data_IF_532611251278
#
_entry.id   IF_532611251278
#
_cell.length_a   1.000
_cell.length_b   1.000
_cell.length_c   1.000
_cell.angle_alpha   90.00
_cell.angle_beta   90.00
_cell.angle_gamma   90.00
#
_symmetry.space_group_name_H-M   'P 1'
#
loop_
_entity.id
_entity.type
_entity.pdbx_description
1 polymer ?
#
# COMPACT_ATOMS: atom_id res chain seq x y z
N UNK A 1 -18.72 45.39 -24.49
CA UNK A 1 -17.47 44.04 -24.87
C UNK A 1 -16.05 44.35 -24.37
N UNK A 2 -15.69 42.88 -24.12
CA UNK A 2 -13.68 43.47 -23.75
C UNK A 2 -13.46 42.38 -24.98
N UNK A 3 -12.47 43.12 -25.51
CA UNK A 3 -11.45 42.06 -26.56
C UNK A 3 -11.02 40.85 -26.05
N UNK A 4 -10.44 39.96 -26.97
CA UNK A 4 -10.35 38.68 -27.16
C UNK A 4 -9.08 38.62 -26.72
N UNK A 5 -8.26 39.81 -26.71
CA UNK A 5 -6.62 39.49 -27.34
C UNK A 5 -5.97 39.55 -26.00
N UNK A 6 -6.17 38.87 -24.62
CA UNK A 6 -5.29 39.17 -23.56
C UNK A 6 -5.31 37.62 -23.04
N UNK A 7 -5.42 36.49 -23.90
CA UNK A 7 -5.14 35.48 -23.21
C UNK A 7 -3.83 34.59 -23.51
N UNK A 8 -3.22 35.08 -24.65
CA UNK A 8 -1.97 34.12 -25.22
C UNK A 8 -0.78 34.38 -24.34
N UNK A 9 -0.67 32.89 -23.97
CA UNK A 9 0.84 33.48 -22.64
C UNK A 9 0.64 32.36 -21.69
N UNK A 10 -0.61 32.07 -20.91
CA UNK A 10 -0.62 31.67 -19.14
C UNK A 10 -0.59 29.83 -19.65
N UNK A 11 0.49 29.51 -18.99
CA UNK A 11 0.97 27.90 -18.71
C UNK A 11 0.13 27.77 -17.68
N UNK A 12 -1.25 26.98 -17.18
CA UNK A 12 -1.22 26.60 -16.22
C UNK A 12 -0.57 25.02 -16.05
N UNK A 13 -0.57 25.02 -14.99
CA UNK A 13 0.82 23.85 -14.28
C UNK A 13 -0.32 23.04 -12.80
N UNK A 14 -0.66 21.70 -12.81
CA UNK A 14 -2.07 21.56 -12.40
C UNK A 14 -0.91 20.37 -11.30
N UNK A 15 -0.91 21.04 -9.88
CA UNK A 15 -0.74 20.52 -8.78
C UNK A 15 -1.49 20.38 -7.47
N UNK A 16 -2.04 19.31 -7.34
CA UNK A 16 -3.37 18.70 -6.34
C UNK A 16 -4.06 19.91 -6.13
N UNK A 17 -5.45 20.01 -7.07
CA UNK A 17 -6.87 20.35 -6.70
C UNK A 17 -6.45 21.96 -6.73
N UNK A 18 -5.63 23.22 -7.00
CA UNK A 18 -5.26 24.31 -7.04
C UNK A 18 -4.74 24.96 -7.89
N UNK A 19 -5.28 26.10 -8.50
CA UNK A 19 -4.46 27.08 -9.52
C UNK A 19 -3.90 27.74 -9.01
N UNK A 20 -2.79 28.11 -8.88
CA UNK A 20 -1.82 29.31 -8.87
C UNK A 20 -1.06 29.94 -10.34
N UNK A 21 -1.61 31.09 -10.40
CA UNK A 21 -1.35 31.86 -11.28
C UNK A 21 0.64 32.78 -10.76
N UNK A 22 1.47 32.28 -11.62
CA UNK A 22 2.38 32.50 -11.58
C UNK A 22 3.17 33.55 -12.62
N UNK A 23 4.37 34.81 -12.18
CA UNK A 23 4.46 35.45 -13.30
C UNK A 23 5.59 34.96 -13.77
N UNK A 24 6.10 35.26 -15.05
CA UNK A 24 7.40 34.34 -15.83
C UNK A 24 8.30 35.53 -15.56
N UNK A 25 9.45 34.64 -14.65
CA UNK A 25 11.08 34.80 -14.58
C UNK A 25 11.93 34.37 -15.68
N UNK A 26 12.75 34.96 -16.63
CA UNK A 26 13.35 34.80 -17.68
C UNK A 26 13.98 33.24 -18.09
N UNK A 27 14.23 32.74 -19.58
CA UNK A 27 14.44 30.90 -19.53
C UNK A 27 16.04 30.76 -19.28
N UNK A 28 16.10 29.15 -18.86
CA UNK A 28 17.45 28.89 -19.02
C UNK A 28 17.31 27.82 -19.55
N UNK A 29 18.20 26.69 -20.50
CA UNK A 29 18.04 26.17 -21.44
C UNK A 29 18.42 24.87 -21.02
N UNK A 30 17.27 24.05 -21.51
CA UNK A 30 17.28 22.76 -22.29
C UNK A 30 17.66 21.38 -20.99
N UNK A 31 16.19 20.53 -20.57
CA UNK A 31 16.17 19.21 -21.11
C UNK A 31 15.35 18.47 -21.83
N UNK A 32 15.47 17.33 -22.39
CA UNK A 32 14.69 16.87 -23.38
C UNK A 32 13.41 16.55 -23.41
N UNK A 33 12.29 17.03 -23.94
CA UNK A 33 10.70 16.50 -24.33
C UNK A 33 10.64 14.99 -25.06
N UNK A 34 10.62 14.05 -24.47
CA UNK A 34 10.44 12.51 -25.11
C UNK A 34 8.44 13.19 -25.84
N UNK A 35 8.19 13.32 -26.69
CA UNK A 35 6.94 13.09 -27.59
C UNK A 35 7.62 12.12 -28.54
N UNK A 36 5.46 11.31 -28.59
CA UNK A 36 5.46 10.30 -29.78
C UNK A 36 5.48 11.16 -30.42
N UNK A 37 5.68 10.24 -31.89
CA UNK A 37 5.58 10.97 -33.32
C UNK A 37 4.02 11.00 -33.47
N UNK A 38 3.24 11.82 -33.54
CA UNK A 38 2.00 12.33 -34.10
C UNK A 38 1.89 11.84 -35.89
N UNK A 39 1.96 10.71 -36.10
CA UNK A 39 1.44 10.21 -37.50
C UNK A 39 0.03 10.58 -37.50
N UNK A 40 0.07 11.48 -38.61
CA UNK A 40 -1.54 11.42 -39.97
C UNK A 40 -2.52 11.77 -39.36
N UNK A 41 -3.16 13.47 -40.05
CA UNK A 41 -4.28 13.84 -39.70
C UNK A 41 -5.71 12.66 -40.13
N UNK A 42 -6.42 13.21 -38.40
CA UNK A 42 -7.69 12.48 -39.23
C UNK A 42 -8.31 13.70 -38.45
N UNK A 43 -9.86 13.69 -39.43
CA UNK A 43 -10.75 14.54 -39.67
C UNK A 43 -11.70 15.10 -38.26
N UNK A 44 -11.54 16.36 -37.88
CA UNK A 44 -12.34 16.75 -36.39
C UNK A 44 -13.88 15.66 -36.36
N UNK A 45 -14.66 15.41 -37.49
CA UNK A 45 -16.16 15.06 -37.96
C UNK A 45 -16.03 13.57 -37.30
N UNK A 46 -14.85 12.76 -36.77
CA UNK A 46 -14.86 11.30 -36.71
C UNK A 46 -14.62 10.80 -35.17
N UNK A 47 -14.25 12.20 -33.97
CA UNK A 47 -14.19 11.86 -33.07
C UNK A 47 -16.15 11.64 -32.09
N UNK A 48 -16.58 12.51 -32.73
CA UNK A 48 -18.21 12.82 -32.24
C UNK A 48 -18.74 11.92 -32.26
N UNK A 49 -18.88 10.79 -33.59
CA UNK A 49 -19.40 9.60 -33.87
C UNK A 49 -19.45 8.87 -32.85
N UNK A 50 -18.48 8.60 -33.11
CA UNK A 50 -17.48 7.38 -31.78
C UNK A 50 -18.13 7.43 -30.14
N UNK A 51 -18.27 8.92 -29.66
CA UNK A 51 -18.96 8.91 -28.41
C UNK A 51 -20.37 9.41 -28.48
N UNK A 52 -21.00 9.51 -30.08
CA UNK A 52 -22.18 9.23 -30.08
C UNK A 52 -22.66 7.78 -29.85
N UNK A 53 -21.86 6.92 -30.57
CA UNK A 53 -21.94 5.58 -30.39
C UNK A 53 -21.69 5.09 -29.04
N UNK A 54 -20.63 5.01 -28.56
CA UNK A 54 -20.80 4.43 -27.04
C UNK A 54 -21.71 4.95 -26.11
N UNK A 55 -22.88 5.99 -26.24
CA UNK A 55 -24.02 6.72 -25.75
C UNK A 55 -24.96 5.90 -26.02
N UNK A 56 -24.85 5.40 -27.05
CA UNK A 56 -25.97 5.00 -27.39
C UNK A 56 -26.23 3.06 -27.08
N UNK A 57 -24.88 2.78 -27.30
CA UNK A 57 -24.56 1.85 -26.75
C UNK A 57 -25.13 1.07 -24.93
N UNK A 58 -24.60 2.09 -24.48
CA UNK A 58 -25.15 2.42 -23.19
C UNK A 58 -26.35 3.01 -22.49
N UNK A 59 -27.14 3.25 -23.44
CA UNK A 59 -28.88 3.54 -23.41
C UNK A 59 -29.51 2.28 -23.85
N UNK A 60 -28.88 1.34 -24.94
CA UNK A 60 -29.47 0.58 -25.18
C UNK A 60 -29.07 -0.86 -24.66
N UNK A 61 -28.18 -0.68 -23.94
CA UNK A 61 -27.38 -2.09 -22.86
C UNK A 61 -28.48 -1.68 -21.51
N UNK A 62 -29.55 -2.38 -21.20
CA UNK A 62 -30.68 -2.93 -20.29
C UNK A 62 -31.43 -2.16 -20.06
N UNK A 63 -32.83 -2.91 -19.60
CA UNK A 63 -33.83 -2.59 -19.11
C UNK A 63 -33.29 -2.58 -17.55
N UNK A 64 -33.46 -1.62 -16.89
CA UNK A 64 -33.54 -1.47 -15.46
C UNK A 64 -34.71 -1.65 -15.01
N UNK A 65 -35.41 -3.08 -14.97
CA UNK A 65 -36.36 -3.22 -14.27
C UNK A 65 -36.91 -2.45 -12.86
N UNK A 66 -37.68 -1.34 -13.07
CA UNK A 66 -38.22 -0.31 -12.04
C UNK A 66 -39.21 -0.87 -10.95
N UNK A 67 -39.26 -2.27 -10.90
CA UNK A 67 -40.20 -2.43 -10.05
C UNK A 67 -39.46 -2.60 -8.62
N UNK A 68 -38.75 -2.24 -7.89
CA UNK A 68 -38.59 -2.81 -6.46
C UNK A 68 -38.02 -1.18 -5.85
N UNK A 69 -39.12 -0.11 -6.04
CA UNK A 69 -38.67 1.19 -5.56
C UNK A 69 -40.14 1.75 -4.81
N UNK A 70 -41.25 0.80 -4.58
CA UNK A 70 -42.39 0.75 -3.81
C UNK A 70 -42.63 -0.27 -3.13
N UNK A 71 -41.40 -0.44 -2.17
CA UNK A 71 -41.52 -0.88 -1.04
C UNK A 71 -40.84 -0.79 0.10
N UNK A 72 -40.23 1.05 0.52
CA UNK A 72 -39.89 1.29 1.55
C UNK A 72 -40.69 1.33 2.77
N UNK A 73 -40.54 -0.05 3.31
CA UNK A 73 -41.05 -0.24 4.54
C UNK A 73 -40.07 0.27 5.82
N UNK A 74 -40.98 1.29 6.08
CA UNK A 74 -40.58 2.36 7.56
C UNK A 74 -39.21 1.67 8.08
N UNK A 75 -38.55 1.64 7.88
CA UNK A 75 -36.80 1.64 8.59
C UNK A 75 -36.77 3.24 9.42
N UNK A 76 -37.19 3.35 10.34
CA UNK A 76 -36.97 4.03 11.26
C UNK A 76 -35.16 4.47 11.48
N UNK A 77 -34.89 5.36 10.91
CA UNK A 77 -33.36 5.89 11.42
C UNK A 77 -33.62 6.43 12.89
N UNK A 78 -33.37 5.47 13.57
CA UNK A 78 -32.68 5.76 15.15
C UNK A 78 -31.39 6.03 15.35
N UNK A 79 -31.08 7.89 15.09
CA UNK A 79 -29.83 7.93 15.71
C UNK A 79 -29.42 7.07 16.63
N UNK A 80 -28.03 6.91 16.60
CA UNK A 80 -27.66 6.23 17.51
C UNK A 80 -27.47 7.39 18.71
N UNK A 81 -27.89 7.18 20.17
CA UNK A 81 -27.57 8.41 21.36
C UNK A 81 -25.88 8.43 21.13
N UNK A 82 -25.75 9.77 21.65
CA UNK A 82 -24.39 10.07 22.09
C UNK A 82 -23.97 8.95 23.48
N UNK A 83 -23.95 7.92 23.53
CA UNK A 83 -23.47 6.98 24.35
C UNK A 83 -21.79 7.69 24.50
N UNK A 84 -21.72 7.71 25.89
CA UNK A 84 -20.16 8.81 26.18
C UNK A 84 -19.72 7.24 25.94
N UNK A 85 -18.29 6.96 24.27
CA UNK A 85 -17.50 5.76 24.77
C UNK A 85 -16.30 6.07 24.94
N UNK A 86 -16.89 5.34 26.70
CA UNK A 86 -16.12 4.49 27.71
C UNK A 86 -14.91 4.23 26.86
N UNK A 87 -13.78 3.93 26.95
CA UNK A 87 -12.45 3.43 26.71
C UNK A 87 -12.30 1.85 27.00
N UNK A 88 -13.57 1.35 27.43
CA UNK A 88 -13.92 -0.04 27.41
C UNK A 88 -12.64 -1.08 26.70
N UNK A 89 -12.16 -1.57 27.56
CA UNK A 89 -10.68 -2.88 27.52
C UNK A 89 -10.99 -3.15 26.05
N UNK A 90 -9.59 -2.82 25.25
CA UNK A 90 -9.48 -3.77 24.14
C UNK A 90 -9.54 -5.16 24.00
N UNK A 91 -10.81 -5.95 24.19
CA UNK A 91 -10.20 -7.12 23.82
C UNK A 91 -9.97 -7.60 23.25
N UNK A 92 -8.80 -8.89 23.35
CA UNK A 92 -7.74 -9.61 23.10
C UNK A 92 -7.90 -10.03 21.34
N UNK A 93 -8.32 -9.13 20.21
CA UNK A 93 -8.59 -9.57 18.76
C UNK A 93 -7.66 -10.30 18.53
N UNK A 94 -8.00 -11.43 17.56
CA UNK A 94 -7.21 -12.51 17.28
C UNK A 94 -5.97 -12.15 16.34
N UNK A 95 -6.44 -10.45 15.57
CA UNK A 95 -5.16 -9.56 14.79
C UNK A 95 -4.28 -9.08 15.68
N UNK A 96 -4.56 -8.68 16.91
CA UNK A 96 -3.95 -8.25 18.09
C UNK A 96 -2.26 -9.17 18.66
N UNK A 97 -2.63 -9.90 18.73
CA UNK A 97 -1.71 -10.75 19.07
C UNK A 97 -0.11 -10.95 18.07
N UNK A 98 0.65 -10.38 19.36
CA UNK A 98 1.74 -10.07 18.99
C UNK A 98 2.32 -8.89 19.14
N UNK A 99 1.28 -8.20 19.50
CA UNK A 99 1.52 -6.29 18.83
C UNK A 99 3.20 -5.96 19.97
N UNK A 100 3.68 -5.19 19.96
CA UNK A 100 3.25 -4.51 18.39
C UNK A 100 4.37 -4.98 17.03
N UNK A 101 5.01 -5.99 17.54
CA UNK A 101 6.14 -6.12 16.42
C UNK A 101 5.13 -7.10 15.40
N UNK A 102 5.02 -8.01 16.14
CA UNK A 102 4.15 -9.26 15.31
C UNK A 102 3.28 -9.37 15.10
N UNK A 103 2.11 -8.47 15.39
CA UNK A 103 0.52 -8.02 15.15
C UNK A 103 0.08 -8.28 13.60
N UNK A 104 -0.69 -8.56 13.48
CA UNK A 104 -1.26 -8.04 12.09
C UNK A 104 -1.16 -6.66 11.28
N UNK A 105 -1.37 -6.36 10.16
CA UNK A 105 -1.69 -5.00 9.41
C UNK A 105 -2.86 -4.18 10.70
N UNK A 106 -2.97 -3.16 11.31
CA UNK A 106 -3.95 -2.10 11.77
C UNK A 106 -5.47 -2.37 11.07
N UNK A 107 -5.98 -2.33 11.54
CA UNK A 107 -7.51 -2.67 11.57
C UNK A 107 -7.85 -1.19 11.07
N UNK A 108 -7.88 -0.74 9.33
CA UNK A 108 -8.47 -0.05 8.88
C UNK A 108 -10.12 0.68 9.25
N UNK A 109 -10.78 -0.31 9.29
CA UNK A 109 -12.34 0.20 9.70
C UNK A 109 -12.36 0.78 11.15
N UNK A 110 -11.19 -0.16 12.29
CA UNK A 110 -11.39 0.07 13.35
C UNK A 110 -11.16 1.82 13.54
N UNK A 111 -9.87 2.54 12.97
CA UNK A 111 -9.61 3.69 12.79
C UNK A 111 -10.34 4.68 11.74
N UNK A 112 -11.66 4.19 11.68
CA UNK A 112 -12.49 5.02 11.28
C UNK A 112 -13.42 4.66 11.76
N UNK A 113 -13.65 4.33 13.21
CA UNK A 113 -15.07 4.01 13.83
C UNK A 113 -16.57 3.11 13.26
N UNK A 114 -15.59 2.27 12.54
CA UNK A 114 -16.68 1.41 11.55
C UNK A 114 -16.26 -0.30 11.71
N UNK A 115 -15.22 -0.69 12.51
CA UNK A 115 -15.21 -1.91 12.78
C UNK A 115 -16.01 -2.76 13.62
N UNK A 116 -17.70 -3.45 12.93
CA UNK A 116 -17.91 -4.21 13.30
C UNK A 116 -17.61 -5.79 13.77
N UNK A 117 -16.88 -6.16 13.37
CA UNK A 117 -16.16 -7.57 13.72
C UNK A 117 -15.96 -8.06 14.86
N UNK A 118 -15.77 -7.21 15.72
CA UNK A 118 -15.38 -7.60 17.25
C UNK A 118 -14.08 -7.88 17.16
N UNK A 119 -14.30 -9.51 17.98
CA UNK A 119 -13.10 -10.27 17.88
C UNK A 119 -13.02 -10.99 17.23
N UNK A 120 -13.85 -11.29 16.51
CA UNK A 120 -13.64 -11.93 15.12
C UNK A 120 -12.78 -11.33 13.46
N UNK A 121 -12.33 -9.90 14.27
CA UNK A 121 -11.39 -8.80 13.80
C UNK A 121 -10.24 -9.66 13.38
N UNK A 122 -9.74 -10.26 11.76
CA UNK A 122 -8.59 -9.88 11.65
C UNK A 122 -7.15 -9.30 11.84
N UNK A 123 -7.58 -8.55 12.19
CA UNK A 123 -6.34 -7.49 11.77
C UNK A 123 -6.47 -6.59 13.34
N UNK A 124 -5.49 -5.83 13.45
CA UNK A 124 -5.15 -5.25 15.20
C UNK A 124 -5.65 -4.05 15.43
N UNK A 125 -6.28 -4.51 16.46
CA UNK A 125 -6.95 -3.28 17.36
C UNK A 125 -6.37 -2.35 17.84
N UNK A 126 -5.01 -2.19 18.27
CA UNK A 126 -4.09 -1.86 18.90
C UNK A 126 -3.69 -0.24 18.37
N UNK A 127 -3.22 0.58 19.24
CA UNK A 127 -3.22 1.85 18.65
C UNK A 127 -1.55 1.41 18.00
N UNK A 128 -1.27 1.78 16.45
CA UNK A 128 -0.11 1.90 15.77
C UNK A 128 0.24 3.04 15.61
N UNK A 129 1.35 3.29 15.89
CA UNK A 129 2.05 4.61 16.04
C UNK A 129 1.45 5.23 14.54
N UNK A 130 1.23 7.45 15.10
CA UNK A 130 0.49 7.67 13.80
C UNK A 130 0.92 7.81 12.61
N UNK A 131 2.75 7.61 12.45
CA UNK A 131 3.92 7.73 11.00
C UNK A 131 2.73 6.99 10.53
N UNK A 132 2.30 7.54 9.15
CA UNK A 132 1.55 7.18 7.96
C UNK A 132 2.03 5.87 7.58
N UNK A 133 1.28 4.99 7.60
CA UNK A 133 1.87 3.41 7.23
C UNK A 133 2.75 3.61 5.74
N UNK A 134 4.07 2.71 5.99
CA UNK A 134 4.98 3.51 4.63
C UNK A 134 4.42 2.02 3.87
N UNK A 135 3.56 2.73 2.95
CA UNK A 135 3.38 1.59 2.03
C UNK A 135 4.45 2.01 0.79
N UNK A 136 5.32 0.95 0.52
CA UNK A 136 6.14 0.60 -0.44
C UNK A 136 5.32 1.45 -1.75
N UNK A 137 5.94 2.24 -2.45
CA UNK A 137 5.58 2.59 -4.24
C UNK A 137 5.47 1.55 -4.94
N UNK A 138 4.80 1.24 -6.11
CA UNK A 138 4.28 0.42 -6.90
C UNK A 138 5.96 -0.36 -7.07
N UNK A 139 6.86 0.57 -7.79
CA UNK A 139 8.10 0.30 -8.19
C UNK A 139 8.84 -0.40 -7.39
N UNK A 140 8.81 0.23 -5.78
CA UNK A 140 9.70 -0.99 -5.09
C UNK A 140 9.29 -2.27 -4.86
N UNK A 141 7.97 -2.71 -4.87
CA UNK A 141 7.35 -3.64 -4.59
C UNK A 141 7.83 -4.61 -6.15
N UNK A 142 7.26 -3.92 -7.38
CA UNK A 142 8.35 -5.04 -8.28
C UNK A 142 9.34 -5.06 -8.02
N UNK A 143 10.49 -4.16 -8.17
CA UNK A 143 11.81 -4.44 -7.73
C UNK A 143 11.96 -5.57 -6.52
N UNK A 144 11.40 -5.38 -4.98
CA UNK A 144 11.55 -6.78 -4.35
C UNK A 144 11.02 -7.98 -5.17
N UNK A 145 9.68 -7.88 -5.53
CA UNK A 145 9.05 -9.49 -6.49
C UNK A 145 10.09 -9.74 -7.54
N UNK A 146 11.09 -9.28 -8.09
CA UNK A 146 11.90 -9.22 -9.21
C UNK A 146 13.30 -10.14 -8.39
N UNK A 147 13.67 -9.57 -7.02
CA UNK A 147 14.42 -10.32 -6.34
C UNK A 147 14.89 -11.74 -6.36
N UNK A 148 15.46 -12.12 -6.72
CA UNK A 148 16.10 -14.14 -5.96
C UNK A 148 16.08 -14.32 -4.23
N UNK A 149 15.59 -15.04 -4.17
CA UNK A 149 15.48 -15.63 -2.98
C UNK A 149 16.36 -15.45 -2.07
N UNK A 150 17.72 -15.92 -2.40
CA UNK A 150 18.93 -15.36 -1.40
C UNK A 150 18.88 -13.98 -1.57
N UNK A 151 18.53 -12.91 -2.62
CA UNK A 151 18.74 -11.27 -2.12
C UNK A 151 17.52 -10.96 -1.31
N UNK A 152 16.30 -11.29 -1.06
CA UNK A 152 15.65 -11.11 0.29
C UNK A 152 16.13 -11.37 0.91
N UNK A 153 16.44 -12.68 1.21
CA UNK A 153 17.09 -13.41 2.42
C UNK A 153 18.00 -12.56 3.21
N UNK A 154 19.16 -12.18 2.22
CA UNK A 154 20.14 -10.76 2.67
C UNK A 154 18.90 -9.80 3.03
N UNK A 155 18.29 -9.29 2.18
CA UNK A 155 17.92 -7.73 2.90
C UNK A 155 16.67 -7.80 4.05
N UNK A 156 16.48 -9.42 4.49
CA UNK A 156 15.44 -9.61 5.51
C UNK A 156 16.30 -9.40 7.01
N UNK A 157 17.22 -9.91 6.73
CA UNK A 157 18.69 -9.99 7.63
C UNK A 157 19.39 -9.20 7.85
N UNK A 158 19.59 -8.19 7.42
CA UNK A 158 20.18 -7.06 7.39
C UNK A 158 19.39 -5.63 7.91
N UNK A 159 18.05 -6.54 7.39
CA UNK A 159 16.91 -5.35 7.70
C UNK A 159 16.62 -5.68 9.70
N UNK A 160 16.52 -7.05 9.81
CA UNK A 160 16.59 -7.19 11.38
C UNK A 160 17.47 -7.26 12.23
N UNK A 161 18.92 -7.31 11.62
CA UNK A 161 19.85 -6.65 12.16
C UNK A 161 19.72 -5.19 12.81
N UNK A 162 19.74 -4.14 11.65
CA UNK A 162 19.37 -3.11 11.77
C UNK A 162 18.09 -2.71 12.93
N UNK A 163 17.31 -3.31 12.85
CA UNK A 163 15.73 -3.23 13.65
C UNK A 163 16.57 -3.52 15.32
N UNK A 164 17.17 -5.15 15.35
CA UNK A 164 17.43 -5.32 16.70
C UNK A 164 18.41 -3.94 17.36
N UNK A 165 19.56 -3.56 16.19
CA UNK A 165 20.24 -2.08 17.23
C UNK A 165 19.44 -1.15 17.25
N UNK A 166 18.20 -1.13 16.86
CA UNK A 166 17.16 0.29 17.29
C UNK A 166 16.26 -0.30 18.32
N UNK A 167 16.08 -1.55 18.60
CA UNK A 167 15.42 -1.83 19.40
C UNK A 167 15.80 -3.39 19.94
N UNK A 168 16.81 -3.12 21.40
CA UNK A 168 17.71 -4.63 21.34
C UNK A 168 16.75 -5.72 22.41
N UNK A 169 15.72 -5.00 22.84
CA UNK A 169 14.32 -5.98 23.69
C UNK A 169 14.02 -7.07 22.45
N UNK A 170 13.80 -6.75 21.11
CA UNK A 170 13.76 -7.78 20.16
C UNK A 170 14.62 -8.63 19.87
N UNK A 171 15.78 -8.67 20.03
CA UNK A 171 17.05 -9.71 20.00
C UNK A 171 16.74 -11.18 20.09
N UNK A 172 15.81 -11.82 21.50
CA UNK A 172 15.75 -12.87 21.68
C UNK A 172 14.60 -13.45 20.78
N UNK A 173 13.65 -12.46 20.38
CA UNK A 173 12.52 -13.23 19.60
C UNK A 173 12.75 -12.95 18.05
N UNK A 174 13.62 -12.30 17.29
CA UNK A 174 14.17 -12.55 16.36
C UNK A 174 15.52 -13.49 15.78
N UNK A 175 16.33 -14.05 16.54
CA UNK A 175 17.14 -14.85 16.74
C UNK A 175 16.71 -16.17 15.87
N UNK A 176 15.73 -16.86 16.04
CA UNK A 176 15.30 -18.10 15.27
C UNK A 176 14.70 -17.76 14.21
N UNK A 177 14.51 -16.65 13.46
CA UNK A 177 14.35 -15.87 12.56
C UNK A 177 15.44 -15.49 11.89
N UNK A 178 16.32 -15.19 12.35
CA UNK A 178 17.76 -15.24 11.58
C UNK A 178 18.20 -16.37 11.33
N UNK A 179 18.07 -17.26 12.36
CA UNK A 179 18.95 -18.46 12.14
C UNK A 179 18.12 -19.28 11.25
N UNK A 180 16.90 -19.09 11.07
CA UNK A 180 16.36 -19.83 9.71
C UNK A 180 16.34 -19.31 8.20
N UNK A 181 16.74 -18.14 8.34
CA UNK A 181 17.55 -16.94 6.99
C UNK A 181 18.68 -17.24 6.62
N UNK A 182 19.48 -17.27 7.52
CA UNK A 182 21.03 -17.49 7.73
C UNK A 182 20.90 -19.07 6.76
N UNK A 183 20.47 -20.28 7.73
CA UNK A 183 20.16 -21.59 7.00
C UNK A 183 19.86 -21.36 5.17
N UNK A 184 19.00 -20.57 5.38
CA UNK A 184 18.59 -20.83 3.44
C UNK A 184 19.60 -19.76 2.85
N UNK A 185 20.22 -19.13 3.11
CA UNK A 185 21.23 -18.17 2.37
C UNK A 185 22.85 -19.28 2.38
N UNK A 186 22.90 -20.40 3.18
CA UNK A 186 23.95 -21.62 3.20
C UNK A 186 23.07 -22.42 2.08
N UNK A 187 22.35 -22.72 2.06
CA UNK A 187 21.53 -23.83 1.38
C UNK A 187 21.33 -23.08 -0.55
N UNK A 188 21.65 -22.01 -0.21
CA UNK A 188 21.60 -21.20 -1.66
C UNK A 188 23.22 -21.01 -2.00
N UNK A 189 23.24 -21.58 -3.50
CA UNK A 189 24.76 -21.57 -4.24
C UNK A 189 25.47 -19.75 -4.07
N UNK A 190 26.32 -19.95 -3.90
CA UNK A 190 26.98 -18.39 -4.01
C UNK A 190 26.95 -17.54 -4.83
N UNK A 191 26.12 -17.39 -5.62
CA UNK A 191 25.56 -16.14 -6.78
C UNK A 191 26.26 -14.63 -6.39
N UNK A 192 26.88 -14.53 -6.89
CA UNK A 192 27.05 -12.99 -7.76
C UNK A 192 26.52 -12.06 -6.36
N UNK A 193 27.45 -11.32 -5.86
CA UNK A 193 26.84 -10.26 -4.69
C UNK A 193 26.20 -8.99 -5.15
N UNK A 194 24.65 -9.24 -5.63
CA UNK A 194 23.94 -8.30 -6.09
C UNK A 194 23.94 -7.19 -4.93
N UNK A 195 24.68 -6.25 -5.39
CA UNK A 195 24.23 -5.06 -4.20
C UNK A 195 23.20 -4.58 -3.88
N UNK A 196 22.24 -5.13 -2.94
CA UNK A 196 21.06 -5.01 -2.62
C UNK A 196 20.89 -2.45 -2.35
N UNK A 197 20.33 -1.87 -2.92
CA UNK A 197 20.87 -0.48 -3.01
C UNK A 197 20.53 0.22 -0.92
N UNK A 198 20.96 0.42 -0.63
CA UNK A 198 21.50 1.19 0.35
C UNK A 198 20.19 1.81 1.18
N UNK A 199 19.27 2.44 0.06
CA UNK A 199 17.97 3.21 0.60
C UNK A 199 16.74 1.97 0.61
N UNK A 200 17.00 0.79 -0.10
CA UNK A 200 15.76 -0.10 0.31
C UNK A 200 15.91 -1.08 1.59
N UNK A 201 17.15 -1.03 2.01
CA UNK A 201 17.27 -1.54 3.70
C UNK A 201 16.59 -0.63 4.44
N UNK A 202 17.01 1.01 4.23
CA UNK A 202 16.56 2.12 5.54
C UNK A 202 15.06 1.75 5.32
N UNK A 203 14.09 2.01 3.78
CA UNK A 203 12.94 1.62 3.61
C UNK A 203 12.67 0.49 4.34
N UNK A 204 12.70 -0.86 4.73
CA UNK A 204 12.74 -1.87 5.15
C UNK A 204 12.68 -2.23 6.20
N UNK A 205 13.69 -1.50 7.23
CA UNK A 205 13.97 -1.73 8.39
C UNK A 205 12.88 -0.38 9.44
N UNK A 206 12.14 0.45 8.81
CA UNK A 206 10.55 1.27 9.38
C UNK A 206 9.51 0.24 9.56
N UNK A 207 9.32 -0.63 8.66
CA UNK A 207 8.04 -1.45 8.42
C UNK A 207 8.37 -2.93 9.64
N UNK A 208 6.91 -3.26 10.34
CA UNK A 208 6.72 -4.14 11.17
C UNK A 208 7.34 -5.26 10.47
N UNK A 209 8.22 -6.28 11.72
CA UNK A 209 8.61 -7.44 11.42
C UNK A 209 7.78 -8.37 10.61
N UNK A 210 6.14 -8.65 10.85
CA UNK A 210 4.93 -8.84 10.76
C UNK A 210 5.22 -8.59 8.51
N UNK A 211 4.97 -7.43 8.87
CA UNK A 211 5.29 -6.76 7.40
C UNK A 211 6.53 -7.47 6.38
N UNK A 212 7.59 -7.66 7.33
CA UNK A 212 9.04 -8.31 6.60
C UNK A 212 8.65 -9.45 5.97
N UNK A 213 7.85 -10.02 6.90
CA UNK A 213 7.85 -11.62 6.45
C UNK A 213 6.21 -11.95 6.18
N UNK A 214 5.51 -10.64 5.14
CA UNK A 214 4.86 -11.30 4.27
C UNK A 214 5.26 -11.45 2.66
N UNK A 215 4.19 -12.13 1.57
CA UNK A 215 4.24 -12.17 0.96
C UNK A 215 5.42 -11.60 -0.55
N UNK A 216 5.25 -10.18 0.19
CA UNK A 216 5.92 -9.60 -0.70
C UNK A 216 7.97 -9.85 -0.87
N UNK A 217 7.83 -10.43 0.41
CA UNK A 217 9.34 -10.36 0.94
C UNK A 217 9.68 -11.92 0.74
N UNK A 218 8.51 -13.01 0.53
CA UNK A 218 8.72 -14.28 1.10
C UNK A 218 8.48 -14.84 -0.13
N UNK A 219 7.77 -14.17 -1.04
CA UNK A 219 7.92 -14.79 -2.99
C UNK A 219 9.52 -15.30 -3.44
N UNK A 220 9.50 -16.51 -3.95
CA UNK A 220 10.50 -16.67 -4.18
C UNK A 220 11.56 -17.27 -3.79
N UNK A 221 11.35 -16.77 -2.14
CA UNK A 221 12.27 -17.98 -1.71
C UNK A 221 12.11 -19.55 -1.70
N UNK A 222 12.49 -20.47 -1.30
CA UNK A 222 12.74 -21.65 -1.06
C UNK A 222 11.58 -22.01 -0.27
N UNK A 223 10.50 -22.89 -0.86
CA UNK A 223 9.36 -23.08 -0.03
C UNK A 223 9.46 -23.43 1.66
N UNK A 224 10.45 -24.39 1.91
CA UNK A 224 11.10 -24.91 3.27
C UNK A 224 11.15 -24.22 4.04
N UNK A 225 12.20 -22.84 3.75
CA UNK A 225 12.20 -21.54 4.47
C UNK A 225 11.24 -20.97 4.81
N UNK A 226 10.51 -20.74 3.73
CA UNK A 226 9.07 -19.94 3.31
C UNK A 226 8.04 -20.30 4.30
N UNK A 227 8.33 -21.84 4.69
CA UNK A 227 6.97 -22.56 5.54
C UNK A 227 7.62 -21.99 6.77
N UNK A 228 9.34 -22.23 7.13
CA UNK A 228 9.74 -21.80 8.57
C UNK A 228 9.73 -20.73 8.83
N UNK A 229 9.71 -19.90 8.22
CA UNK A 229 9.75 -18.51 8.55
C UNK A 229 8.09 -18.02 9.12
N UNK A 230 7.21 -18.44 8.27
CA UNK A 230 5.34 -18.38 8.62
C UNK A 230 5.58 -19.21 10.14
N UNK A 231 5.61 -19.80 10.16
CA UNK A 231 5.76 -20.89 11.44
C UNK A 231 6.09 -20.10 13.02
N UNK A 232 7.59 -19.60 12.35
CA UNK A 232 7.67 -19.21 13.31
C UNK A 232 7.43 -17.66 13.55
N UNK A 233 6.76 -17.00 12.58
CA UNK A 233 6.15 -15.54 13.06
C UNK A 233 4.80 -16.24 13.79
N UNK A 234 3.96 -16.91 13.61
CA UNK A 234 2.82 -17.32 14.28
C UNK A 234 3.00 -18.05 15.49
N UNK A 235 4.17 -18.57 16.07
CA UNK A 235 4.43 -19.08 17.36
C UNK A 235 4.80 -17.39 17.85
N UNK A 236 6.00 -16.57 17.50
CA UNK A 236 5.62 -15.01 18.17
C UNK A 236 4.53 -14.63 18.30
N UNK A 237 3.64 -14.61 17.22
CA UNK A 237 2.32 -14.00 17.67
C UNK A 237 1.44 -14.63 18.82
N UNK A 238 1.92 -15.43 19.34
CA UNK A 238 1.45 -16.35 20.86
C UNK A 238 1.69 -15.77 21.46
N UNK A 239 3.48 -16.04 21.76
CA UNK A 239 4.27 -15.89 22.73
C UNK A 239 4.24 -14.41 23.41
N UNK A 240 4.36 -13.48 22.54
CA UNK A 240 4.73 -11.90 22.64
C UNK A 240 3.63 -11.30 22.94
#
# INVERSE_FOLDING_TARGET
MLSQAQLEGVKLKAKFTFIDVVEPSAPSPRRSASMPAMTHGRSLQCEDDYLAGLLEEARSALPIPHRALTAAAEIAFTPPGSEDFEAGDQDDVAGSLGHPYFCRRPCVLLAMGRCQKGMACKYCHHAHGSEKPQVFPRHIRERINRMKGSTKLRLLRDSFHQKVQKVPELASQVTRLVDIIEEGLRNEAPESSESTGSRLHERVAVITVAAMLGDVFTRNIDPDIQRRLQEELRRLRIEA
#
